data_IF_410452311915
#
_entry.id   IF_410452311915
#
_cell.length_a   1.000
_cell.length_b   1.000
_cell.length_c   1.000
_cell.angle_alpha   90.00
_cell.angle_beta   90.00
_cell.angle_gamma   90.00
#
_symmetry.space_group_name_H-M   'P 1'
#
loop_
_entity.id
_entity.type
_entity.pdbx_description
1 polymer ?
#
# COMPACT_ATOMS: atom_id res chain seq x y z
N UNK A 1 18.30 -16.21 15.49
CA UNK A 1 17.55 -16.35 14.17
C UNK A 1 17.07 -14.80 13.91
N UNK A 2 17.15 -13.46 13.27
CA UNK A 2 16.23 -12.26 13.41
C UNK A 2 15.63 -12.54 11.95
N UNK A 3 13.95 -12.59 12.36
CA UNK A 3 13.03 -11.93 11.22
C UNK A 3 12.83 -11.36 10.41
N UNK A 4 13.36 -11.47 9.06
CA UNK A 4 13.28 -10.45 8.54
C UNK A 4 12.23 -9.19 8.76
N UNK A 5 11.19 -9.53 9.27
CA UNK A 5 9.80 -9.01 9.83
C UNK A 5 10.11 -7.91 10.61
N UNK A 6 11.32 -8.34 11.61
CA UNK A 6 11.24 -7.44 13.21
C UNK A 6 11.97 -6.50 12.49
N UNK A 7 12.90 -6.17 11.69
CA UNK A 7 13.70 -4.75 11.88
C UNK A 7 12.78 -3.28 11.28
N UNK A 8 12.20 -4.21 10.16
CA UNK A 8 11.45 -2.92 9.66
C UNK A 8 10.12 -2.71 10.29
N UNK A 9 9.65 -3.65 11.11
CA UNK A 9 8.60 -3.70 11.75
C UNK A 9 8.70 -2.37 13.07
N UNK A 10 10.34 -2.63 13.88
CA UNK A 10 10.86 -1.35 14.41
C UNK A 10 11.29 -0.35 14.51
N UNK A 11 11.60 -0.43 12.91
CA UNK A 11 11.25 1.12 12.06
C UNK A 11 10.04 1.98 12.40
N UNK A 12 9.04 0.91 11.55
CA UNK A 12 7.89 1.84 11.47
C UNK A 12 7.12 1.96 12.64
N UNK A 13 7.20 0.99 13.92
CA UNK A 13 7.09 1.79 15.13
C UNK A 13 7.54 2.85 15.97
N UNK A 14 8.77 3.29 15.50
CA UNK A 14 9.54 4.36 16.01
C UNK A 14 8.79 5.87 15.06
N UNK A 15 8.38 5.13 13.45
CA UNK A 15 8.09 6.36 12.56
C UNK A 15 6.61 6.64 12.87
N UNK A 16 5.82 5.85 13.49
CA UNK A 16 4.41 6.12 14.68
C UNK A 16 4.36 6.90 15.48
N UNK A 17 5.63 6.73 16.19
CA UNK A 17 5.94 7.01 17.72
C UNK A 17 6.63 8.70 17.28
N UNK A 18 7.23 8.90 16.60
CA UNK A 18 7.49 10.36 16.35
C UNK A 18 6.46 10.92 15.78
N UNK A 19 5.47 10.28 14.34
CA UNK A 19 4.84 11.11 13.77
C UNK A 19 3.43 11.57 15.09
N UNK A 20 2.88 10.62 16.18
CA UNK A 20 2.57 10.96 16.96
C UNK A 20 2.76 11.87 18.13
N UNK A 21 4.22 12.02 18.40
CA UNK A 21 4.29 12.88 19.16
C UNK A 21 4.93 14.33 18.41
N UNK A 22 4.78 14.30 17.29
CA UNK A 22 4.97 15.07 16.01
C UNK A 22 5.92 15.95 15.94
N UNK A 23 7.44 14.83 16.54
CA UNK A 23 8.75 15.10 16.40
C UNK A 23 9.46 15.17 15.48
N UNK A 24 10.23 15.40 14.71
CA UNK A 24 10.82 14.88 13.47
C UNK A 24 10.07 14.37 12.10
N UNK A 25 8.95 15.01 12.41
CA UNK A 25 7.66 14.90 11.06
C UNK A 25 8.21 14.92 9.77
N UNK A 26 9.16 15.58 9.17
CA UNK A 26 9.54 15.70 8.17
C UNK A 26 10.55 14.69 7.58
N UNK A 27 11.18 14.78 8.11
CA UNK A 27 12.55 12.97 8.40
C UNK A 27 11.59 11.82 8.01
N UNK A 28 10.66 11.83 9.23
CA UNK A 28 9.64 10.61 9.21
C UNK A 28 9.19 10.43 8.22
N UNK A 29 8.44 11.37 7.23
CA UNK A 29 7.74 11.51 5.98
C UNK A 29 8.60 10.68 5.07
N UNK A 30 9.89 11.64 4.98
CA UNK A 30 10.59 11.23 4.19
C UNK A 30 11.69 9.68 4.03
N UNK A 31 11.68 9.38 5.61
CA UNK A 31 11.68 7.74 5.84
C UNK A 31 10.76 7.03 5.42
N UNK A 32 9.50 7.11 5.51
CA UNK A 32 8.39 6.41 4.80
C UNK A 32 8.45 6.69 3.60
N UNK A 33 8.82 7.44 2.37
CA UNK A 33 9.09 7.25 0.81
C UNK A 33 10.49 5.91 0.63
N UNK A 34 11.14 6.67 1.33
CA UNK A 34 12.54 5.73 1.00
C UNK A 34 12.53 4.10 1.60
N UNK A 35 11.49 3.73 2.62
CA UNK A 35 11.65 2.82 2.72
C UNK A 35 10.62 1.41 1.99
N UNK A 36 11.05 0.40 1.55
CA UNK A 36 9.95 -0.51 1.05
C UNK A 36 9.52 -1.28 2.49
N UNK A 37 8.52 -1.02 3.19
CA UNK A 37 7.92 -0.84 3.55
C UNK A 37 6.42 -2.02 3.38
N UNK A 38 6.36 -3.14 3.70
CA UNK A 38 5.08 -4.07 3.17
C UNK A 38 4.18 -3.19 3.50
N UNK A 39 2.92 -3.28 2.97
CA UNK A 39 1.49 -2.52 3.31
C UNK A 39 0.81 -2.70 4.39
N UNK A 40 1.26 -4.57 4.91
CA UNK A 40 0.82 -4.98 5.99
C UNK A 40 0.99 -4.41 7.27
N UNK A 41 2.65 -4.02 7.38
CA UNK A 41 3.29 -3.19 8.60
C UNK A 41 2.39 -2.03 8.47
N UNK A 42 2.65 -1.14 7.18
CA UNK A 42 1.78 0.27 7.60
C UNK A 42 0.48 0.16 7.87
N UNK A 43 0.26 -1.00 7.61
CA UNK A 43 -1.69 -1.06 8.40
C UNK A 43 -1.75 -1.25 9.65
N UNK A 44 -1.09 -1.84 9.96
CA UNK A 44 -0.86 -2.75 11.60
C UNK A 44 -0.60 -1.28 12.31
N UNK A 45 0.72 -0.65 12.11
CA UNK A 45 0.71 0.94 13.03
C UNK A 45 -0.01 2.47 12.38
N UNK A 46 -1.23 2.16 11.61
CA UNK A 46 -2.14 3.32 11.47
C UNK A 46 -1.33 4.23 10.61
N UNK A 47 -0.26 4.09 9.90
CA UNK A 47 0.74 5.06 9.36
C UNK A 47 -0.23 5.71 8.69
N UNK A 48 -1.33 5.19 8.09
CA UNK A 48 -1.97 6.37 7.27
C UNK A 48 -2.77 7.21 7.55
N UNK A 49 -3.78 7.07 8.85
CA UNK A 49 -4.15 7.79 9.71
C UNK A 49 -3.45 8.60 10.48
N UNK A 50 -2.34 8.64 10.74
CA UNK A 50 -0.95 9.49 11.23
C UNK A 50 -0.52 10.45 9.72
N UNK A 51 -0.08 10.16 8.87
CA UNK A 51 -0.01 10.87 7.63
C UNK A 51 -1.01 11.80 7.14
N UNK A 52 -2.53 11.56 7.09
CA UNK A 52 -3.72 12.09 7.18
C UNK A 52 -3.57 13.74 7.71
N UNK A 53 -3.57 13.78 9.02
CA UNK A 53 -3.50 14.57 9.95
C UNK A 53 -2.48 15.77 9.61
N UNK A 54 -0.92 15.56 8.65
CA UNK A 54 -0.13 16.30 8.55
C UNK A 54 -0.45 16.63 6.79
N UNK A 55 -0.94 15.98 6.23
CA UNK A 55 -1.37 17.12 5.29
C UNK A 55 -2.72 17.91 5.24
N UNK A 56 -2.99 18.28 6.23
CA UNK A 56 -3.77 19.19 6.72
C UNK A 56 -3.26 20.61 7.14
N UNK A 57 -1.54 20.52 7.54
CA UNK A 57 -0.41 21.34 7.98
C UNK A 57 -0.10 21.73 6.67
N UNK A 58 0.35 22.83 6.23
CA UNK A 58 0.46 23.53 4.94
C UNK A 58 2.09 22.91 5.19
N UNK A 59 3.23 23.00 5.96
CA UNK A 59 4.69 22.60 6.14
C UNK A 59 4.75 21.31 5.75
N UNK A 60 3.79 20.28 6.20
CA UNK A 60 4.21 18.70 5.64
C UNK A 60 3.49 18.79 4.55
N UNK A 61 2.22 19.41 4.46
CA UNK A 61 1.42 18.41 3.20
C UNK A 61 1.89 17.95 1.86
N UNK A 62 3.07 18.05 1.66
CA UNK A 62 3.23 18.00 0.23
C UNK A 62 4.03 16.65 0.25
N UNK A 63 5.11 16.01 1.12
CA UNK A 63 5.41 15.18 1.86
C UNK A 63 4.52 13.93 2.04
N UNK A 64 3.28 14.56 2.77
CA UNK A 64 2.64 13.80 3.01
C UNK A 64 1.63 13.21 2.39
N UNK A 65 1.51 13.90 1.02
CA UNK A 65 0.37 13.22 0.10
C UNK A 65 1.10 12.83 -0.58
N UNK A 66 2.46 12.76 -0.32
CA UNK A 66 3.29 11.70 -1.31
C UNK A 66 3.42 10.54 -1.00
N UNK A 67 3.24 10.55 0.49
CA UNK A 67 3.33 9.49 1.22
C UNK A 67 1.95 8.44 1.05
N UNK A 68 1.07 9.35 1.26
CA UNK A 68 -0.66 8.65 1.26
C UNK A 68 -0.63 8.43 -0.29
N UNK A 69 -0.19 8.70 -1.43
CA UNK A 69 -0.10 8.23 -2.75
C UNK A 69 0.85 6.72 -2.52
N UNK A 70 1.89 6.89 -2.26
CA UNK A 70 2.55 5.54 -2.46
C UNK A 70 1.78 4.31 -1.64
N UNK A 71 1.40 4.30 -0.57
CA UNK A 71 0.54 3.59 -0.02
C UNK A 71 -1.07 3.52 -0.80
N UNK A 72 -1.55 4.17 -1.35
CA UNK A 72 -2.81 3.84 -2.47
C UNK A 72 -2.25 2.86 -3.72
N UNK A 73 -1.06 3.31 -4.19
CA UNK A 73 -0.51 2.73 -5.23
C UNK A 73 -0.13 1.04 -5.00
N UNK A 74 0.55 1.19 -3.48
CA UNK A 74 1.11 -0.45 -3.01
C UNK A 74 -0.63 -1.19 -2.87
N UNK A 75 -1.50 -0.46 -2.06
CA UNK A 75 -3.12 -1.24 -2.39
C UNK A 75 -3.56 -1.63 -3.42
N UNK A 76 -3.41 -0.92 -4.67
CA UNK A 76 -3.66 -1.06 -6.19
C UNK A 76 -3.22 -2.27 -6.49
N UNK A 77 -1.86 -2.52 -6.53
CA UNK A 77 -0.69 -3.32 -6.54
C UNK A 77 -1.02 -4.52 -5.90
N UNK A 78 -1.33 -4.44 -4.76
CA UNK A 78 -1.35 -6.20 -4.19
C UNK A 78 -2.61 -6.58 -4.72
N UNK A 79 -3.85 -5.47 -4.76
CA UNK A 79 -5.02 -6.33 -5.38
C UNK A 79 -4.99 -6.85 -6.52
N UNK A 80 -3.76 -6.06 -7.68
CA UNK A 80 -4.05 -6.30 -8.68
C UNK A 80 -2.74 -7.88 -8.68
N UNK A 81 -2.17 -8.12 -7.94
CA UNK A 81 -1.37 -9.50 -7.48
C UNK A 81 -2.21 -10.53 -7.36
N UNK A 82 -3.49 -9.99 -6.32
CA UNK A 82 -4.34 -10.75 -5.60
C UNK A 82 -5.18 -11.21 -6.81
N UNK A 83 -5.64 -10.72 -7.95
CA UNK A 83 -6.48 -10.82 -8.82
C UNK A 83 -5.46 -11.91 -9.75
N UNK A 84 -4.29 -11.31 -10.23
CA UNK A 84 -3.61 -12.06 -10.97
C UNK A 84 -3.22 -13.69 -10.68
N UNK A 85 -2.99 -13.44 -9.50
CA UNK A 85 -2.68 -15.12 -8.92
C UNK A 85 -3.98 -15.80 -9.08
N UNK A 86 -5.69 -15.61 -8.93
CA UNK A 86 -6.45 -16.11 -8.94
C UNK A 86 -6.41 -16.17 -10.36
N UNK A 87 -6.21 -15.66 -11.64
CA UNK A 87 -5.89 -16.43 -13.10
C UNK A 87 -4.67 -17.30 -13.67
N UNK A 88 -3.84 -17.13 -12.91
CA UNK A 88 -2.36 -17.96 -13.16
C UNK A 88 -3.06 -19.60 -12.23
N UNK A 89 -3.78 -19.57 -11.15
CA UNK A 89 -4.42 -20.68 -10.72
C UNK A 89 -5.24 -22.03 -11.56
N UNK A 90 -5.94 -21.32 -12.79
CA UNK A 90 -6.73 -22.33 -13.31
C UNK A 90 -6.26 -21.70 -14.79
N UNK A 91 -5.14 -22.53 -15.23
CA UNK A 91 -4.92 -22.55 -16.82
C UNK A 91 -6.14 -22.87 -17.68
N UNK A 92 -7.76 -22.30 -17.49
CA UNK A 92 -8.65 -22.33 -18.31
C UNK A 92 -8.21 -21.22 -18.96
N UNK A 93 -7.97 -20.57 -19.95
CA UNK A 93 -8.40 -19.35 -21.16
C UNK A 93 -10.04 -20.49 -21.64
N UNK A 94 -10.96 -19.87 -21.10
CA UNK A 94 -12.50 -19.81 -21.89
C UNK A 94 -12.45 -18.74 -23.27
N UNK A 95 -12.19 -19.64 -23.98
CA UNK A 95 -12.41 -18.56 -25.53
C UNK A 95 -14.50 -18.81 -25.26
N UNK A 96 -14.46 -17.07 -24.76
CA UNK A 96 -15.84 -16.44 -25.27
C UNK A 96 -16.62 -16.80 -26.13
N UNK A 97 -17.19 -18.69 -26.16
CA UNK A 97 -17.95 -18.60 -27.21
C UNK A 97 -19.43 -17.95 -27.63
N UNK A 98 -19.34 -17.00 -29.25
CA UNK A 98 -20.18 -16.44 -28.96
C UNK A 98 -21.50 -17.39 -29.47
N UNK A 99 -22.38 -17.39 -28.92
CA UNK A 99 -23.32 -18.24 -29.53
C UNK A 99 -23.84 -17.53 -30.69
N UNK A 100 -23.57 -17.81 -31.93
CA UNK A 100 -24.46 -17.62 -33.49
C UNK A 100 -25.87 -18.83 -33.38
N UNK A 101 -26.81 -17.56 -33.01
CA UNK A 101 -28.25 -18.12 -32.74
C UNK A 101 -28.60 -18.38 -34.46
N UNK A 102 -28.26 -19.76 -34.86
CA UNK A 102 -28.81 -19.79 -36.03
C UNK A 102 -30.34 -20.17 -36.50
N UNK A 103 -31.05 -18.94 -36.63
CA UNK A 103 -32.29 -18.62 -37.16
C UNK A 103 -32.64 -19.37 -38.42
N UNK A 104 -32.91 -20.65 -38.09
CA UNK A 104 -33.74 -21.25 -39.56
C UNK A 104 -35.20 -20.63 -39.47
N UNK A 105 -35.88 -20.61 -40.79
CA UNK A 105 -36.77 -19.90 -41.53
C UNK A 105 -36.70 -20.51 -42.89
#
# INVERSE_FOLDING_TARGET
MATPGSAISKYVFRCSTHLRAQKKVKVTLQMLMDLKTPLAVLEVFDIKELVKRYAENPEYKESARKVLQKIRQMKVEEKRRATRKTLDADGVRIPRIQKKTIAVK
#
